data_IF_266966758283
#
_entry.id   IF_266966758283
#
_cell.length_a   1.000
_cell.length_b   1.000
_cell.length_c   1.000
_cell.angle_alpha   90.00
_cell.angle_beta   90.00
_cell.angle_gamma   90.00
#
_symmetry.space_group_name_H-M   'P 1'
#
loop_
_entity.id
_entity.type
_entity.pdbx_description
1 polymer ?
#
# COMPACT_ATOMS: atom_id res chain seq x y z
N UNK A 1 -4.40 -14.17 1.21
CA UNK A 1 -3.99 -12.85 1.18
C UNK A 1 -3.86 -12.81 -0.20
N UNK A 2 -2.52 -11.72 -0.68
CA UNK A 2 -2.60 -10.63 -1.94
C UNK A 2 -2.40 -11.91 -3.14
N UNK A 3 -1.89 -13.00 -3.03
CA UNK A 3 -1.89 -14.06 -3.79
C UNK A 3 -2.96 -14.44 -5.03
N UNK A 4 -4.15 -14.05 -3.57
CA UNK A 4 -5.69 -14.67 -4.49
C UNK A 4 -6.55 -13.73 -5.00
N UNK A 5 -6.26 -12.55 -4.23
CA UNK A 5 -7.19 -11.42 -4.66
C UNK A 5 -6.46 -10.48 -6.02
N UNK A 6 -5.70 -9.89 -5.59
CA UNK A 6 -4.82 -9.25 -7.13
C UNK A 6 -5.58 -9.71 -8.12
N UNK A 7 -5.29 -11.34 -8.36
CA UNK A 7 -5.12 -11.40 -9.85
C UNK A 7 -6.65 -11.72 -10.09
N UNK A 8 -7.63 -11.46 -9.04
CA UNK A 8 -9.07 -11.19 -9.91
C UNK A 8 -9.95 -9.93 -9.58
N UNK A 9 -9.15 -9.50 -8.86
CA UNK A 9 -9.42 -7.83 -8.70
C UNK A 9 -10.23 -6.99 -10.14
N UNK A 10 -9.99 -7.22 -11.05
CA UNK A 10 -9.89 -6.51 -12.35
C UNK A 10 -11.30 -7.06 -12.50
N UNK A 11 -11.64 -8.32 -12.54
CA UNK A 11 -13.11 -8.94 -12.59
C UNK A 11 -14.13 -8.61 -11.76
N UNK A 12 -13.79 -8.96 -10.77
CA UNK A 12 -14.85 -8.51 -9.48
C UNK A 12 -15.05 -6.88 -9.28
N UNK A 13 -14.20 -6.27 -9.75
CA UNK A 13 -14.65 -4.73 -10.31
C UNK A 13 -15.03 -4.30 -11.07
N UNK A 14 -15.13 -5.52 -12.31
CA UNK A 14 -15.16 -4.91 -13.71
C UNK A 14 -14.77 -3.62 -14.37
N UNK A 15 -13.46 -3.84 -13.87
CA UNK A 15 -12.80 -2.51 -14.23
C UNK A 15 -11.33 -3.33 -14.50
N UNK A 16 -10.34 -3.07 -15.84
CA UNK A 16 -8.89 -3.38 -15.35
C UNK A 16 -8.14 -2.35 -15.09
N UNK A 17 -7.22 -2.90 -13.45
CA UNK A 17 -6.79 -1.87 -12.43
C UNK A 17 -5.44 -2.06 -13.30
N UNK A 18 -5.14 -2.83 -14.62
CA UNK A 18 -3.61 -2.65 -14.58
C UNK A 18 -2.71 -3.52 -13.59
N UNK A 19 -3.12 -4.74 -12.83
CA UNK A 19 -2.34 -5.08 -12.49
C UNK A 19 -1.03 -6.39 -13.44
N UNK A 20 -0.23 -6.41 -13.07
CA UNK A 20 0.62 -6.84 -13.43
C UNK A 20 1.66 -7.33 -12.08
N UNK A 21 1.86 -8.63 -12.27
CA UNK A 21 2.53 -9.77 -11.49
C UNK A 21 3.81 -10.08 -11.82
N UNK A 22 4.89 -8.79 -11.95
CA UNK A 22 6.16 -9.19 -12.48
C UNK A 22 7.20 -9.32 -11.48
N UNK A 23 6.83 -9.39 -10.58
CA UNK A 23 8.04 -8.96 -9.30
C UNK A 23 8.75 -8.15 -8.94
N UNK A 24 9.30 -8.01 -7.78
CA UNK A 24 9.84 -6.89 -6.82
C UNK A 24 11.45 -7.37 -6.59
N UNK A 25 12.21 -5.95 -6.56
CA UNK A 25 13.89 -6.30 -6.61
C UNK A 25 14.17 -5.56 -5.54
N UNK A 26 14.48 -5.46 -4.47
CA UNK A 26 14.82 -5.07 -3.57
C UNK A 26 16.44 -4.69 -3.45
N UNK A 27 16.90 -3.38 -4.03
CA UNK A 27 18.49 -3.72 -4.53
C UNK A 27 19.28 -3.41 -3.20
N UNK A 28 20.67 -3.66 -3.26
CA UNK A 28 21.44 -3.92 -2.12
C UNK A 28 23.06 -3.22 -2.97
N UNK A 29 23.41 -1.61 -2.52
CA UNK A 29 24.65 -1.99 -3.18
C UNK A 29 25.65 -1.83 -2.29
N UNK A 30 25.87 -2.19 -1.03
CA UNK A 30 26.85 -2.33 -0.65
C UNK A 30 26.51 -3.49 0.57
N UNK A 31 27.26 -4.33 1.68
CA UNK A 31 26.99 -5.58 2.45
C UNK A 31 26.45 -4.94 3.50
N UNK A 32 26.14 -3.78 4.02
CA UNK A 32 25.41 -3.37 5.05
C UNK A 32 23.82 -3.15 4.38
N UNK A 33 23.48 -2.92 2.99
CA UNK A 33 22.49 -2.72 2.44
C UNK A 33 22.10 -4.64 2.65
N UNK A 34 22.45 -5.46 2.04
CA UNK A 34 22.28 -6.79 1.86
C UNK A 34 22.22 -7.48 3.36
N UNK A 35 22.43 -7.15 4.53
CA UNK A 35 22.74 -7.10 5.77
C UNK A 35 20.98 -6.55 6.05
N UNK A 36 20.58 -5.67 5.91
CA UNK A 36 19.27 -4.69 6.36
C UNK A 36 17.97 -5.64 5.16
N UNK A 37 18.72 -6.13 4.36
CA UNK A 37 17.43 -6.87 3.43
C UNK A 37 17.40 -8.11 3.86
N UNK A 38 18.52 -8.96 4.30
CA UNK A 38 18.65 -9.81 4.67
C UNK A 38 17.12 -10.27 6.06
N UNK A 39 17.63 -8.94 6.66
CA UNK A 39 16.99 -9.35 7.92
C UNK A 39 15.02 -8.67 7.53
N UNK A 40 14.53 -7.82 6.22
CA UNK A 40 13.65 -8.37 6.09
C UNK A 40 13.17 -8.96 5.19
N UNK A 41 13.99 -9.87 4.78
CA UNK A 41 13.46 -11.02 4.02
C UNK A 41 13.36 -12.48 4.82
N UNK A 42 13.85 -12.34 5.69
CA UNK A 42 13.92 -13.17 7.15
C UNK A 42 12.41 -12.99 8.06
N UNK A 43 11.90 -11.89 7.77
CA UNK A 43 10.80 -11.76 8.78
C UNK A 43 9.55 -11.86 7.42
N UNK A 44 9.73 -11.84 6.30
CA UNK A 44 8.99 -11.53 5.39
C UNK A 44 8.36 -13.36 5.04
N UNK A 45 9.52 -14.39 4.96
CA UNK A 45 9.54 -15.43 5.00
C UNK A 45 8.97 -16.56 5.99
N UNK A 46 8.88 -15.66 7.84
CA UNK A 46 8.16 -15.97 8.54
C UNK A 46 7.16 -15.66 8.63
N UNK A 47 6.61 -14.74 7.37
CA UNK A 47 5.06 -14.71 7.49
C UNK A 47 4.68 -15.18 6.11
N UNK A 48 5.28 -16.19 5.84
CA UNK A 48 4.72 -16.87 4.57
C UNK A 48 5.02 -16.30 3.30
N UNK A 49 5.77 -15.54 3.05
CA UNK A 49 5.95 -14.66 1.61
C UNK A 49 7.15 -15.75 1.35
N UNK A 50 7.11 -16.14 -0.53
CA UNK A 50 8.17 -16.64 -1.43
C UNK A 50 9.06 -15.22 -1.24
N UNK A 51 10.28 -15.21 -0.46
CA UNK A 51 11.07 -14.23 -0.59
C UNK A 51 11.80 -14.28 -0.23
N UNK A 52 13.33 -13.90 -1.47
CA UNK A 52 14.55 -14.49 -0.86
C UNK A 52 16.73 -13.47 -1.00
N UNK A 53 16.93 -14.10 -0.88
CA UNK A 53 18.13 -12.93 -1.25
C UNK A 53 18.66 -13.81 -2.43
N UNK A 54 19.10 -12.70 -3.51
CA UNK A 54 19.85 -12.91 -4.97
C UNK A 54 20.95 -12.31 -4.58
N UNK A 55 22.42 -12.88 -5.46
CA UNK A 55 23.21 -11.95 -5.81
C UNK A 55 23.11 -11.39 -7.10
N UNK A 56 24.10 -10.74 -7.38
CA UNK A 56 24.43 -9.39 -8.06
C UNK A 56 24.24 -10.30 -9.46
N UNK A 57 24.50 -11.63 -10.06
CA UNK A 57 24.79 -11.90 -11.07
C UNK A 57 23.09 -12.68 -11.11
N UNK A 58 22.61 -13.15 -10.45
CA UNK A 58 21.10 -13.27 -10.68
C UNK A 58 20.17 -11.87 -10.99
N UNK A 59 20.66 -10.67 -10.50
CA UNK A 59 19.67 -9.57 -10.61
C UNK A 59 20.14 -9.12 -11.65
N UNK A 60 21.33 -8.90 -12.42
CA UNK A 60 21.27 -9.00 -14.15
C UNK A 60 20.56 -10.13 -14.82
N UNK A 61 20.44 -11.27 -15.01
CA UNK A 61 19.97 -11.74 -15.17
C UNK A 61 18.33 -12.30 -15.32
N UNK A 62 17.92 -11.25 -13.83
CA UNK A 62 16.28 -11.02 -13.76
C UNK A 62 15.72 -9.44 -14.62
N UNK A 63 16.55 -8.66 -14.61
CA UNK A 63 17.14 -7.48 -14.92
C UNK A 63 18.42 -6.97 -15.26
N UNK A 64 18.64 -6.95 -16.93
CA UNK A 64 20.12 -6.60 -17.56
C UNK A 64 19.99 -4.70 -17.62
N UNK A 65 19.33 -4.03 -17.14
CA UNK A 65 19.80 -2.94 -17.34
C UNK A 65 19.79 -2.22 -15.74
N UNK A 66 20.14 -2.96 -14.84
CA UNK A 66 20.81 -1.97 -14.02
C UNK A 66 21.67 -2.17 -13.44
N UNK A 67 22.59 -0.90 -12.78
CA UNK A 67 23.91 -0.94 -12.81
C UNK A 67 24.83 -2.21 -11.88
N UNK A 68 25.99 -2.58 -12.21
CA UNK A 68 26.78 -3.16 -12.22
C UNK A 68 27.61 -3.15 -10.29
N UNK A 69 27.00 -1.57 -10.00
CA UNK A 69 26.94 -1.36 -8.67
C UNK A 69 25.68 -2.08 -7.44
N UNK A 70 25.16 -2.89 -8.31
CA UNK A 70 24.23 -3.93 -7.69
C UNK A 70 24.50 -5.20 -7.11
N UNK A 71 25.50 -5.36 -6.07
CA UNK A 71 26.01 -6.33 -5.31
C UNK A 71 24.55 -7.63 -4.80
N UNK A 72 23.50 -7.07 -4.87
CA UNK A 72 22.32 -8.17 -4.30
C UNK A 72 21.33 -7.59 -4.48
N UNK A 73 20.60 -8.35 -3.99
CA UNK A 73 19.00 -7.85 -3.91
C UNK A 73 18.20 -8.78 -2.91
N UNK A 74 17.10 -8.38 -2.28
CA UNK A 74 15.79 -9.27 -1.75
C UNK A 74 14.53 -9.47 -2.86
N UNK A 75 14.47 -10.59 -3.32
CA UNK A 75 13.64 -11.20 -4.83
C UNK A 75 12.16 -11.64 -4.06
N UNK A 76 11.05 -11.36 -5.17
CA UNK A 76 9.83 -11.64 -4.85
C UNK A 76 9.39 -11.86 -5.88
N UNK A 77 8.75 -13.09 -6.55
CA UNK A 77 8.78 -13.33 -8.01
C UNK A 77 7.43 -13.07 -8.09
N UNK A 78 6.62 -13.05 -7.05
CA UNK A 78 5.00 -13.42 -6.56
C UNK A 78 4.54 -12.36 -6.48
N UNK A 79 5.71 -10.87 -6.00
CA UNK A 79 4.61 -9.79 -5.78
C UNK A 79 4.10 -9.13 -7.86
N UNK A 80 3.91 -7.76 -7.59
CA UNK A 80 3.03 -7.06 -8.33
C UNK A 80 2.83 -5.25 -8.06
N UNK A 81 1.87 -4.92 -8.61
CA UNK A 81 1.57 -3.77 -8.76
C UNK A 81 0.30 -3.59 -9.48
N UNK A 82 -0.24 -2.66 -9.23
CA UNK A 82 -1.79 -1.98 -9.77
C UNK A 82 -1.70 -0.53 -9.96
N UNK A 83 -2.40 -0.21 -10.87
CA UNK A 83 -2.58 1.27 -10.70
C UNK A 83 -3.92 1.61 -9.70
N UNK A 84 -3.04 2.27 -8.22
CA UNK A 84 -3.91 3.02 -7.24
C UNK A 84 -5.40 3.10 -7.59
N UNK A 85 -5.24 4.27 -8.36
CA UNK A 85 -6.52 5.13 -8.93
C UNK A 85 -7.63 4.48 -9.98
N UNK A 86 -7.02 3.21 -10.76
CA UNK A 86 -8.18 2.49 -11.05
C UNK A 86 -8.49 1.67 -9.98
N UNK A 87 -7.96 1.00 -8.85
CA UNK A 87 -8.79 0.32 -7.83
C UNK A 87 -9.67 0.84 -7.34
N UNK A 88 -9.00 2.27 -6.94
CA UNK A 88 -9.81 2.92 -5.69
C UNK A 88 -11.10 3.62 -6.84
N UNK A 89 -10.98 3.89 -8.24
CA UNK A 89 -12.33 3.92 -8.80
C UNK A 89 -12.97 2.78 -8.72
N UNK A 90 -12.34 1.46 -8.58
CA UNK A 90 -13.25 0.33 -9.20
C UNK A 90 -14.32 -0.25 -8.00
N UNK A 91 -13.71 0.39 -6.55
CA UNK A 91 -14.14 0.09 -5.42
C UNK A 91 -15.42 0.67 -5.11
N UNK A 92 -15.04 1.96 -5.27
CA UNK A 92 -16.30 3.32 -5.36
C UNK A 92 -17.42 3.26 -6.57
N UNK A 93 -17.17 2.39 -7.76
CA UNK A 93 -18.47 2.10 -8.40
C UNK A 93 -18.68 1.05 -8.48
N UNK A 94 -18.35 -0.04 -7.87
CA UNK A 94 -18.93 -1.36 -6.59
C UNK A 94 -19.64 -0.99 -6.12
N UNK A 95 -18.74 -0.41 -4.91
CA UNK A 95 -19.57 0.19 -3.67
C UNK A 95 -21.32 0.87 -3.81
N UNK A 96 -20.72 1.78 -4.85
CA UNK A 96 -22.27 2.56 -5.31
C UNK A 96 -23.25 1.87 -5.73
N UNK A 97 -22.74 0.84 -7.15
CA UNK A 97 -23.41 -0.21 -7.29
C UNK A 97 -24.14 -0.95 -6.37
N UNK A 98 -23.88 -1.23 -5.18
CA UNK A 98 -24.76 -2.17 -3.77
C UNK A 98 -25.12 -0.98 -3.29
N UNK A 99 -25.54 -0.02 -2.98
CA UNK A 99 -26.10 1.27 -2.69
C UNK A 99 -25.24 2.00 -1.58
N UNK A 100 -24.33 1.43 -1.49
CA UNK A 100 -23.21 2.68 -0.90
C UNK A 100 -23.72 3.85 -1.02
N UNK A 101 -23.62 4.68 -0.23
CA UNK A 101 -23.87 6.03 -0.49
C UNK A 101 -22.84 6.96 0.00
N UNK A 102 -22.30 7.48 -0.92
CA UNK A 102 -20.83 8.17 -0.31
C UNK A 102 -21.40 9.72 -0.27
N UNK A 103 -20.81 10.58 0.72
CA UNK A 103 -21.08 11.74 1.17
C UNK A 103 -19.61 12.64 1.11
N UNK A 104 -19.58 13.37 -0.05
CA UNK A 104 -18.01 14.04 -0.20
C UNK A 104 -18.30 15.62 -0.18
N UNK A 105 -17.24 16.13 0.19
CA UNK A 105 -16.95 17.70 0.58
C UNK A 105 -17.51 18.16 2.00
N UNK A 106 -17.28 17.07 3.28
CA UNK A 106 -17.27 17.35 4.37
C UNK A 106 -16.62 16.82 4.81
N UNK A 107 -16.00 17.62 5.94
CA UNK A 107 -15.08 17.34 6.93
C UNK A 107 -15.44 17.16 8.11
N UNK A 108 -15.07 15.01 8.42
CA UNK A 108 -15.34 15.04 10.10
C UNK A 108 -14.46 15.49 10.78
N UNK A 109 -14.97 16.07 11.92
CA UNK A 109 -14.60 16.30 12.99
C UNK A 109 -14.53 15.49 14.01
N UNK A 110 -14.93 14.78 13.89
CA UNK A 110 -14.85 13.73 15.11
C UNK A 110 -16.19 12.62 15.59
N UNK A 111 -16.19 11.80 16.49
CA UNK A 111 -17.26 10.83 16.35
C UNK A 111 -17.90 11.31 18.13
N UNK A 112 -19.43 10.98 18.51
CA UNK A 112 -19.93 11.04 19.53
C UNK A 112 -20.21 10.23 20.12
N UNK A 113 -20.02 9.67 21.77
CA UNK A 113 -20.54 8.51 22.20
C UNK A 113 -22.37 8.67 22.47
N UNK A 114 -23.01 7.49 21.94
CA UNK A 114 -24.43 7.43 22.76
C UNK A 114 -24.50 6.59 24.06
N UNK A 115 -24.92 6.63 24.99
CA UNK A 115 -24.79 5.29 26.05
C UNK A 115 -23.29 4.46 26.50
N UNK A 116 -22.36 5.29 26.35
CA UNK A 116 -20.84 4.88 25.93
C UNK A 116 -20.60 4.09 24.80
N UNK A 117 -21.10 4.17 23.68
CA UNK A 117 -21.02 3.17 22.74
C UNK A 117 -20.52 4.74 21.40
N UNK A 118 -19.71 4.09 20.66
CA UNK A 118 -19.61 5.11 19.40
C UNK A 118 -20.16 4.91 18.48
N UNK A 119 -21.17 5.73 18.42
CA UNK A 119 -22.37 5.62 17.42
C UNK A 119 -22.68 7.24 16.56
N UNK A 120 -21.79 7.74 16.46
CA UNK A 120 -22.52 9.32 15.93
C UNK A 120 -21.06 10.01 15.34
N UNK A 121 -20.94 10.22 13.98
CA UNK A 121 -20.20 10.42 13.35
C UNK A 121 -20.64 12.50 13.35
N UNK A 122 -19.47 13.32 13.65
CA UNK A 122 -19.40 14.85 13.33
C UNK A 122 -18.70 14.78 11.94
N UNK A 123 -19.77 15.76 11.55
CA UNK A 123 -19.25 16.94 10.38
C UNK A 123 -19.13 18.15 10.92
N UNK A 124 -18.63 19.09 9.85
CA UNK A 124 -18.64 20.65 9.85
C UNK A 124 -20.18 20.98 9.40
N UNK A 125 -21.10 20.28 8.77
CA UNK A 125 -22.00 20.71 8.16
C UNK A 125 -23.71 19.45 9.23
N UNK A 126 -22.97 18.07 9.35
CA UNK A 126 -23.99 17.25 9.51
C UNK A 126 -23.76 16.25 10.43
N UNK A 127 -24.22 15.55 10.77
CA UNK A 127 -24.43 14.90 11.71
C UNK A 127 -25.22 13.19 11.15
N UNK A 128 -24.33 12.01 11.68
CA UNK A 128 -24.86 10.80 10.86
C UNK A 128 -24.81 9.68 11.79
N UNK A 129 -25.56 9.02 12.08
CA UNK A 129 -25.53 7.97 13.46
C UNK A 129 -25.23 6.15 12.61
N UNK A 130 -24.42 5.63 13.33
CA UNK A 130 -24.58 4.19 12.60
C UNK A 130 -24.12 3.08 13.86
N UNK A 131 -24.53 2.12 13.86
CA UNK A 131 -24.14 1.28 15.02
C UNK A 131 -22.59 0.82 14.68
N UNK A 132 -22.22 0.54 13.86
CA UNK A 132 -21.04 0.46 13.75
C UNK A 132 -20.13 1.46 13.00
N UNK A 133 -19.06 2.18 13.48
CA UNK A 133 -17.67 3.34 12.46
C UNK A 133 -16.70 2.74 12.36
N UNK A 134 -16.22 2.70 11.55
CA UNK A 134 -15.24 2.76 10.60
C UNK A 134 -14.45 3.46 10.52
N UNK A 135 -12.95 3.95 11.27
CA UNK A 135 -12.09 4.86 10.65
C UNK A 135 -11.00 4.48 9.73
N UNK A 136 -11.39 5.26 8.80
CA UNK A 136 -10.09 4.48 7.66
C UNK A 136 -9.44 5.87 7.16
N UNK A 137 -9.06 6.94 7.74
CA UNK A 137 -9.03 8.48 7.04
C UNK A 137 -7.32 8.75 7.39
N UNK A 138 -6.61 7.75 7.19
CA UNK A 138 -5.20 7.95 7.05
C UNK A 138 -4.36 8.12 8.37
N UNK A 139 -3.70 9.72 8.03
CA UNK A 139 -3.35 10.23 9.29
C UNK A 139 -4.14 10.85 9.96
N UNK A 140 -5.38 11.50 9.38
CA UNK A 140 -6.73 12.08 9.98
C UNK A 140 -6.85 11.11 10.99
N UNK A 141 -6.82 9.91 11.06
CA UNK A 141 -7.70 8.85 11.92
C UNK A 141 -7.52 9.22 13.33
N UNK A 142 -5.77 9.79 13.75
CA UNK A 142 -5.94 10.08 15.13
C UNK A 142 -6.57 11.30 15.87
N UNK A 143 -6.85 12.15 15.06
CA UNK A 143 -7.45 13.00 15.68
C UNK A 143 -9.06 12.73 15.49
N UNK A 144 -9.12 12.31 14.73
CA UNK A 144 -11.02 11.66 14.98
C UNK A 144 -11.55 10.77 16.03
N UNK A 145 -10.30 9.77 16.41
CA UNK A 145 -10.51 8.35 17.16
C UNK A 145 -9.99 9.32 18.76
N UNK A 146 -9.52 10.49 19.11
CA UNK A 146 -9.27 10.84 20.13
C UNK A 146 -10.57 11.64 20.70
N UNK A 147 -11.62 12.05 19.97
CA UNK A 147 -12.93 12.66 20.46
C UNK A 147 -13.59 11.70 20.90
N UNK A 148 -13.21 10.11 20.96
CA UNK A 148 -13.92 9.27 22.04
C UNK A 148 -12.75 8.82 22.99
N UNK A 149 -11.78 9.23 23.07
CA UNK A 149 -10.60 8.99 24.13
C UNK A 149 -9.71 7.56 23.13
N UNK A 150 -9.25 7.33 22.43
CA UNK A 150 -8.68 6.46 21.82
C UNK A 150 -7.70 7.24 21.04
N UNK A 151 -6.56 6.60 21.80
CA UNK A 151 -4.82 7.15 21.00
C UNK A 151 -4.55 6.40 20.55
N UNK A 152 -4.22 6.65 18.86
CA UNK A 152 -3.69 5.63 18.32
C UNK A 152 -2.32 6.48 17.89
N UNK A 153 -0.82 5.37 17.88
CA UNK A 153 0.25 6.13 17.80
C UNK A 153 0.91 6.33 16.26
N UNK A 154 0.07 7.28 15.34
CA UNK A 154 0.21 7.58 14.65
C UNK A 154 1.18 8.70 14.23
N UNK A 155 2.06 8.46 13.11
CA UNK A 155 3.36 9.97 12.73
C UNK A 155 2.90 9.92 11.81
N UNK A 156 2.97 11.26 11.43
CA UNK A 156 3.25 12.27 10.22
C UNK A 156 4.40 11.84 9.19
N UNK A 157 4.44 11.36 8.19
CA UNK A 157 5.68 11.10 7.25
C UNK A 157 5.38 12.15 6.22
N UNK A 158 6.64 12.98 5.30
CA UNK A 158 6.47 13.56 4.14
C UNK A 158 6.92 12.49 2.98
N UNK A 159 6.56 11.83 2.10
CA UNK A 159 6.88 10.98 1.55
C UNK A 159 6.39 11.71 -0.12
N UNK A 160 7.49 12.12 -0.87
CA UNK A 160 7.35 12.44 -2.21
C UNK A 160 7.62 11.68 -3.28
N UNK A 161 6.84 11.68 -4.58
CA UNK A 161 6.69 11.03 -5.43
C UNK A 161 6.63 11.53 -6.79
N UNK A 162 7.82 11.36 -7.61
CA UNK A 162 7.92 11.70 -8.75
C UNK A 162 7.15 10.86 -9.85
N UNK A 163 6.20 11.21 -11.19
CA UNK A 163 5.88 10.75 -12.23
C UNK A 163 6.30 11.75 -13.19
N UNK A 164 6.85 10.51 -14.27
CA UNK A 164 7.50 10.56 -15.62
C UNK A 164 6.44 11.08 -16.57
N UNK A 165 6.78 11.65 -17.59
CA UNK A 165 5.49 11.15 -18.73
C UNK A 165 5.92 9.85 -19.15
N UNK A 166 5.13 9.15 -20.05
CA UNK A 166 4.90 7.89 -20.37
C UNK A 166 5.90 7.60 -21.23
N UNK A 167 6.84 6.45 -20.92
CA UNK A 167 7.77 6.18 -21.55
C UNK A 167 7.64 4.74 -21.86
N UNK A 168 8.46 4.18 -22.77
CA UNK A 168 8.89 2.87 -23.22
C UNK A 168 9.11 1.82 -22.11
N UNK A 169 8.03 1.04 -22.21
CA UNK A 169 8.67 -0.18 -20.75
C UNK A 169 9.82 -0.20 -21.23
N UNK A 170 10.47 -0.29 -20.39
CA UNK A 170 12.31 -1.34 -20.07
C UNK A 170 12.35 -2.49 -19.60
N UNK A 171 11.53 -2.62 -18.42
CA UNK A 171 11.34 -3.49 -17.42
C UNK A 171 10.44 -3.62 -16.69
N UNK A 172 10.11 -5.06 -16.68
CA UNK A 172 8.56 -5.13 -15.98
C UNK A 172 8.59 -5.05 -14.14
N UNK A 173 10.04 -5.29 -13.33
CA UNK A 173 9.82 -5.64 -12.04
C UNK A 173 9.68 -4.19 -11.55
N UNK A 174 9.09 -4.12 -10.52
CA UNK A 174 9.58 -2.78 -9.16
C UNK A 174 10.50 -3.12 -8.91
N UNK A 175 11.11 -1.71 -8.69
CA UNK A 175 12.52 -1.69 -8.21
C UNK A 175 12.34 -0.62 -6.40
N UNK A 176 13.43 -1.40 -5.92
CA UNK A 176 13.25 -0.53 -4.55
C UNK A 176 14.61 -0.63 -3.67
N UNK A 177 15.35 0.42 -3.34
CA UNK A 177 16.69 0.35 -2.84
C UNK A 177 16.62 0.45 -1.32
N UNK A 178 17.86 0.19 -1.01
CA UNK A 178 18.21 0.12 0.88
C UNK A 178 18.77 1.11 1.14
N UNK A 179 19.18 2.13 0.23
CA UNK A 179 19.60 3.58 0.30
C UNK A 179 18.90 4.39 1.01
N UNK A 180 17.29 4.20 0.51
CA UNK A 180 16.45 5.18 1.41
C UNK A 180 16.36 5.04 2.89
N UNK A 181 16.89 5.69 3.83
CA UNK A 181 16.72 5.82 5.29
C UNK A 181 15.13 5.91 5.83
N UNK A 182 14.40 4.89 4.84
CA UNK A 182 12.83 5.38 5.25
C UNK A 182 12.42 3.99 5.99
N UNK A 183 12.87 3.29 6.89
CA UNK A 183 12.45 2.67 7.98
C UNK A 183 12.40 2.67 9.28
#
# INVERSE_FOLDING_TARGET
GVEHMWPTLSEELELDIEYHKEGNLRLGKTERHLQILQGLTDRAVSCGLDVRMIDGQEVRAINPYLSDEVIGASWCATDGHANPLLVTLGYYRKARAQGVRFITGEEVTGIRKIRGKARTVVTRKNVYEGETIIVAAGYESRAIVQSVGIDVPMRKELIEALVTEAEPKMFPQMLGTADAEFY
#
